data_IF_793247620124
#
_entry.id   IF_793247620124
#
_cell.length_a   1.000
_cell.length_b   1.000
_cell.length_c   1.000
_cell.angle_alpha   90.00
_cell.angle_beta   90.00
_cell.angle_gamma   90.00
#
_symmetry.space_group_name_H-M   'P 1'
#
loop_
_entity.id
_entity.type
_entity.pdbx_description
1 polymer ?
#
# COMPACT_ATOMS: atom_id res chain seq x y z
N UNK A 1 4.54 -7.34 0.25
CA UNK A 1 4.63 -8.29 0.21
C UNK A 1 6.29 -8.54 0.50
N UNK A 2 7.35 -7.97 -0.61
CA UNK A 2 8.77 -7.81 0.29
C UNK A 2 9.38 -7.73 1.46
N UNK A 3 8.72 -6.79 2.02
CA UNK A 3 9.17 -6.88 3.52
C UNK A 3 8.07 -8.38 4.58
N UNK A 4 7.00 -8.25 3.79
CA UNK A 4 6.24 -9.27 4.60
C UNK A 4 7.14 -10.92 4.16
N UNK A 5 8.03 -10.58 3.40
CA UNK A 5 9.30 -11.96 3.33
C UNK A 5 10.61 -12.34 3.38
N UNK A 6 10.82 -11.27 4.07
CA UNK A 6 11.68 -11.13 4.92
C UNK A 6 12.83 -10.18 3.85
N UNK A 7 12.99 -9.81 3.10
CA UNK A 7 13.69 -9.23 1.77
C UNK A 7 14.73 -8.03 1.64
N UNK A 8 14.70 -7.60 3.69
CA UNK A 8 14.81 -6.13 4.22
C UNK A 8 15.05 -6.27 5.46
N UNK A 9 16.73 -6.44 5.82
CA UNK A 9 17.17 -7.00 6.91
C UNK A 9 17.44 -5.74 7.90
N UNK A 10 17.35 -4.54 7.29
CA UNK A 10 17.45 -3.30 8.14
C UNK A 10 16.03 -2.76 8.69
N UNK A 11 15.55 -2.68 9.54
CA UNK A 11 14.27 -1.49 9.55
C UNK A 11 14.43 -0.66 9.29
N UNK A 12 15.20 0.37 9.01
CA UNK A 12 15.70 1.27 8.12
C UNK A 12 15.06 1.53 6.50
N UNK A 13 15.41 0.31 5.67
CA UNK A 13 14.82 -0.43 4.64
C UNK A 13 13.54 0.04 4.23
N UNK A 14 12.85 -0.23 5.51
CA UNK A 14 10.98 -0.35 5.25
C UNK A 14 10.59 1.72 5.27
N UNK A 15 11.54 2.28 5.67
CA UNK A 15 11.26 3.86 5.26
C UNK A 15 10.20 4.25 4.47
N UNK A 16 11.29 3.77 3.10
CA UNK A 16 11.53 3.77 1.56
C UNK A 16 10.01 3.25 1.28
N UNK A 17 9.71 2.06 1.85
CA UNK A 17 8.59 1.40 1.53
C UNK A 17 7.18 2.17 2.28
N UNK A 18 7.40 2.44 3.60
CA UNK A 18 6.48 3.54 4.22
C UNK A 18 5.75 4.69 3.52
N UNK A 19 6.89 5.25 2.95
CA UNK A 19 6.71 6.43 2.42
C UNK A 19 6.53 6.46 0.84
N UNK A 20 6.70 5.51 0.08
CA UNK A 20 6.02 5.13 -1.14
C UNK A 20 4.47 4.88 -1.13
N UNK A 21 4.36 3.90 0.21
CA UNK A 21 2.94 3.57 0.24
C UNK A 21 2.00 4.59 0.88
N UNK A 22 2.53 5.83 2.05
CA UNK A 22 1.76 7.21 2.13
C UNK A 22 1.61 7.71 1.09
N UNK A 23 2.47 8.10 0.11
CA UNK A 23 2.31 8.94 -0.85
C UNK A 23 1.38 8.20 -1.87
N UNK A 24 0.74 7.02 -1.87
CA UNK A 24 -0.06 6.38 -3.03
C UNK A 24 -1.69 6.28 -2.11
N UNK A 25 -1.05 6.73 -0.63
CA UNK A 25 -2.38 6.94 0.47
C UNK A 25 -3.08 8.63 -0.31
N UNK A 26 -1.93 9.45 -0.37
CA UNK A 26 -2.25 11.06 -0.33
C UNK A 26 -2.85 11.37 -1.69
N UNK A 27 -2.58 10.04 -2.59
CA UNK A 27 -3.18 10.41 -4.32
C UNK A 27 -4.24 9.98 -3.82
N UNK A 28 -5.07 9.76 -2.92
CA UNK A 28 -6.51 8.84 -2.82
C UNK A 28 -7.22 10.28 -2.17
N UNK A 29 -6.50 11.18 -1.74
CA UNK A 29 -7.01 12.56 -1.04
C UNK A 29 -6.93 13.38 -1.96
N UNK A 30 -6.29 13.50 -2.31
CA UNK A 30 -5.87 14.86 -3.67
C UNK A 30 -6.76 14.74 -4.48
N UNK A 31 -6.71 13.64 -5.34
CA UNK A 31 -7.30 13.39 -6.58
C UNK A 31 -8.89 13.43 -6.17
N UNK A 32 -9.59 12.67 -5.45
CA UNK A 32 -11.08 12.95 -4.89
C UNK A 32 -11.11 14.29 -4.71
N UNK A 33 -10.53 14.72 -3.36
CA UNK A 33 -10.10 16.24 -3.27
C UNK A 33 -10.21 17.36 -4.36
N UNK A 34 -9.74 17.26 -5.96
CA UNK A 34 -10.05 18.00 -6.94
C UNK A 34 -10.89 17.85 -7.66
N UNK A 35 -11.74 16.54 -7.83
CA UNK A 35 -12.83 15.96 -8.53
C UNK A 35 -13.99 15.60 -8.10
N UNK A 36 -13.94 15.98 -6.74
CA UNK A 36 -15.58 15.95 -6.00
C UNK A 36 -15.37 16.73 -5.44
N UNK A 37 -14.53 16.53 -4.11
CA UNK A 37 -14.45 18.11 -3.12
C UNK A 37 -14.46 19.69 -4.09
N UNK A 38 -13.81 19.47 -4.99
CA UNK A 38 -13.79 20.60 -5.89
C UNK A 38 -12.80 21.57 -5.10
N UNK A 39 -11.63 20.73 -4.66
CA UNK A 39 -10.20 21.59 -4.09
C UNK A 39 -9.90 22.13 -5.11
N UNK A 40 -8.86 23.63 -5.04
CA UNK A 40 -8.42 24.25 -6.08
C UNK A 40 -7.17 23.61 -5.73
N UNK A 41 -6.39 23.64 -7.10
CA UNK A 41 -5.36 23.48 -7.47
C UNK A 41 -4.00 23.49 -5.95
N UNK A 42 -3.92 24.43 -5.72
CA UNK A 42 -2.98 25.40 -4.75
C UNK A 42 -3.26 24.18 -3.36
N UNK A 43 -4.58 24.28 -2.64
CA UNK A 43 -5.06 23.44 -1.40
C UNK A 43 -4.61 22.37 -1.95
N UNK A 44 -4.44 21.05 -3.25
CA UNK A 44 -4.28 20.29 -3.42
C UNK A 44 -2.55 20.03 -3.10
N UNK A 45 -1.81 20.97 -3.81
CA UNK A 45 -0.72 20.78 -3.72
C UNK A 45 0.03 21.48 -2.07
N UNK A 46 -0.66 21.79 -1.69
CA UNK A 46 -0.28 22.53 0.24
C UNK A 46 -0.74 21.28 0.46
N UNK A 47 -1.61 20.53 0.57
CA UNK A 47 -1.75 19.30 1.14
C UNK A 47 -0.67 18.03 0.49
N UNK A 48 -0.62 17.72 -0.11
CA UNK A 48 0.52 16.85 -0.78
C UNK A 48 1.74 17.51 -0.02
N UNK A 49 2.43 18.33 -0.26
CA UNK A 49 3.45 18.85 0.85
C UNK A 49 3.59 18.18 2.40
N UNK A 50 2.76 19.28 2.81
CA UNK A 50 2.62 19.25 4.29
C UNK A 50 2.82 17.23 4.42
N UNK A 51 2.21 16.33 3.57
CA UNK A 51 1.85 14.92 3.98
C UNK A 51 2.96 13.91 3.01
N UNK A 52 4.21 14.50 2.49
CA UNK A 52 4.79 13.44 1.37
C UNK A 52 6.68 13.90 2.01
N UNK A 53 6.54 15.43 1.81
CA UNK A 53 8.02 15.47 2.10
C UNK A 53 8.87 15.73 0.84
N UNK A 54 8.13 15.45 -0.48
CA UNK A 54 8.30 15.41 -1.76
C UNK A 54 9.21 16.62 -2.01
N UNK A 55 9.70 16.81 -3.14
CA UNK A 55 10.42 18.44 -3.54
C UNK A 55 8.92 19.11 -4.29
N UNK A 56 8.75 20.74 -3.87
CA UNK A 56 8.23 21.79 -4.65
C UNK A 56 7.78 21.01 -6.07
N UNK A 57 8.79 21.46 -6.82
CA UNK A 57 8.51 20.89 -8.53
C UNK A 57 7.80 19.66 -8.68
N UNK A 58 8.27 18.39 -7.80
CA UNK A 58 7.75 17.45 -8.06
C UNK A 58 6.37 16.80 -7.48
N UNK A 59 5.73 17.61 -6.59
CA UNK A 59 4.85 17.86 -6.15
C UNK A 59 3.28 18.95 -6.99
N UNK A 60 3.70 19.99 -7.38
CA UNK A 60 3.18 20.59 -8.49
C UNK A 60 3.08 19.62 -9.81
N UNK A 61 4.24 19.25 -10.27
CA UNK A 61 3.94 18.59 -11.96
C UNK A 61 2.67 17.20 -11.25
N UNK A 62 2.74 16.74 -10.08
CA UNK A 62 1.58 15.15 -10.15
C UNK A 62 0.60 15.89 -9.67
N UNK A 63 0.40 16.78 -9.42
CA UNK A 63 -1.04 17.72 -9.20
C UNK A 63 -1.70 17.71 -10.11
N UNK A 64 -1.03 18.71 -10.99
CA UNK A 64 -1.25 18.96 -12.77
C UNK A 64 -1.90 18.08 -13.35
N UNK A 65 -0.73 17.06 -13.70
CA UNK A 65 -1.08 15.31 -14.21
C UNK A 65 -2.37 14.77 -13.59
N UNK A 66 -3.09 15.16 -12.02
CA UNK A 66 -4.28 14.40 -11.76
C UNK A 66 -5.26 15.37 -12.30
N UNK A 67 -4.88 16.47 -12.36
CA UNK A 67 -6.21 17.77 -12.71
C UNK A 67 -6.54 16.85 -14.45
N UNK A 68 -5.37 16.79 -15.00
CA UNK A 68 -5.82 16.45 -16.31
C UNK A 68 -6.59 14.97 -16.50
N UNK A 69 -6.25 14.11 -15.67
CA UNK A 69 -6.12 12.53 -15.63
C UNK A 69 -6.82 12.11 -14.17
N UNK A 70 -8.57 12.72 -14.20
CA UNK A 70 -8.67 11.89 -13.27
C UNK A 70 -9.20 10.39 -13.11
N UNK A 71 -8.92 10.27 -11.56
CA UNK A 71 -9.15 8.84 -11.02
C UNK A 71 -7.76 8.08 -11.57
N UNK A 72 -6.75 8.11 -12.77
CA UNK A 72 -5.76 7.93 -12.65
C UNK A 72 -4.94 7.17 -11.04
N UNK A 73 -4.62 8.42 -10.39
CA UNK A 73 -3.86 8.24 -9.05
C UNK A 73 -4.45 7.52 -8.00
N UNK A 74 -6.18 7.16 -8.51
CA UNK A 74 -6.66 6.13 -7.17
C UNK A 74 -6.19 4.71 -7.46
N UNK A 75 -6.25 4.34 -8.47
CA UNK A 75 -6.00 3.02 -9.08
C UNK A 75 -4.85 2.47 -8.07
N UNK A 76 -3.63 2.82 -7.81
CA UNK A 76 -2.95 2.41 -7.02
C UNK A 76 -3.17 1.61 -5.77
N UNK A 77 -3.83 2.42 -5.14
CA UNK A 77 -3.92 2.31 -3.82
C UNK A 77 -5.68 1.19 -3.53
N UNK A 78 -6.28 1.68 -4.20
CA UNK A 78 -7.19 0.82 -4.47
C UNK A 78 -7.42 -0.34 -5.20
N UNK A 79 -6.16 -0.66 -6.23
CA UNK A 79 -6.13 -2.00 -6.31
C UNK A 79 -5.52 -2.70 -5.74
N UNK A 80 -3.99 -2.15 -4.78
CA UNK A 80 -3.59 -2.78 -3.45
C UNK A 80 -4.52 -3.37 -2.81
N UNK A 81 -5.91 -2.84 -2.47
CA UNK A 81 -6.42 -3.00 -1.03
C UNK A 81 -7.40 -3.72 -1.62
N UNK A 82 -7.65 -3.96 -2.95
CA UNK A 82 -8.35 -5.08 -3.00
C UNK A 82 -7.70 -6.33 -3.43
N UNK A 83 -6.54 -6.33 -3.83
CA UNK A 83 -5.80 -7.49 -3.69
C UNK A 83 -5.53 -7.91 -2.46
N UNK A 84 -5.07 -7.28 -1.46
CA UNK A 84 -5.03 -7.61 0.09
C UNK A 84 -6.16 -8.27 0.29
N UNK A 85 -7.59 -7.69 0.40
CA UNK A 85 -8.68 -8.25 0.81
C UNK A 85 -9.25 -9.42 -0.12
N UNK A 86 -8.35 -9.99 -0.68
CA UNK A 86 -9.09 -10.71 -1.65
C UNK A 86 -7.72 -12.26 -1.39
N UNK A 87 -6.75 -11.26 -1.21
CA UNK A 87 -5.74 -12.65 -0.21
C UNK A 87 -6.54 -13.31 1.44
N UNK A 88 -6.63 -12.40 1.97
CA UNK A 88 -7.36 -12.47 3.06
C UNK A 88 -8.68 -13.30 3.55
N UNK A 89 -9.17 -13.23 2.27
CA UNK A 89 -10.60 -13.80 1.98
C UNK A 89 -9.92 -15.61 1.22
N UNK A 90 -8.82 -15.50 0.77
CA UNK A 90 -8.48 -16.94 0.23
C UNK A 90 -7.96 -17.61 1.40
N UNK A 91 -7.28 -16.50 2.33
CA UNK A 91 -6.59 -17.61 3.61
C UNK A 91 -7.69 -18.10 4.31
N UNK A 92 -9.02 -17.62 4.92
CA UNK A 92 -9.80 -18.00 5.29
C UNK A 92 -10.54 -18.90 4.83
N UNK A 93 -10.50 -19.11 3.09
CA UNK A 93 -11.40 -20.21 2.55
C UNK A 93 -10.62 -21.31 2.36
N UNK A 94 -9.27 -21.26 2.40
CA UNK A 94 -8.78 -22.14 1.69
C UNK A 94 -7.69 -22.32 3.68
N UNK A 95 -7.99 -22.12 4.76
CA UNK A 95 -7.05 -22.32 5.85
C UNK A 95 -6.51 -23.52 5.60
N UNK A 96 -7.49 -24.60 5.65
CA UNK A 96 -6.83 -26.32 5.97
C UNK A 96 -6.21 -26.56 4.54
N UNK A 97 -6.23 -25.94 3.77
CA UNK A 97 -5.28 -27.15 2.55
C UNK A 97 -4.45 -26.00 2.67
N UNK A 98 -4.15 -24.65 2.62
CA UNK A 98 -3.11 -23.71 2.66
C UNK A 98 -1.66 -23.88 4.00
N UNK A 99 -1.93 -24.37 5.18
CA UNK A 99 -1.28 -25.53 5.98
C UNK A 99 -0.40 -26.59 5.17
N UNK A 100 -1.51 -27.47 4.53
CA UNK A 100 -0.18 -28.63 3.58
C UNK A 100 0.37 -27.86 2.52
N UNK A 101 0.06 -26.82 1.38
CA UNK A 101 0.91 -26.20 1.06
C UNK A 101 2.34 -25.37 1.74
N UNK A 102 1.79 -24.40 2.47
CA UNK A 102 3.35 -23.37 3.13
C UNK A 102 4.23 -24.75 3.85
N UNK A 103 3.84 -25.91 4.02
CA UNK A 103 4.70 -26.67 4.61
C UNK A 103 5.56 -26.33 6.26
N UNK A 104 4.49 -26.18 6.78
CA UNK A 104 4.68 -25.87 8.42
C UNK A 104 4.89 -27.35 8.63
N UNK A 105 6.42 -28.14 8.51
CA UNK A 105 6.44 -29.20 9.24
C UNK A 105 6.60 -29.20 10.66
N UNK A 106 5.54 -29.85 11.24
CA UNK A 106 4.92 -29.89 13.12
C UNK A 106 6.55 -29.78 13.42
N UNK A 107 6.83 -29.14 14.57
CA UNK A 107 8.16 -30.22 15.09
C UNK A 107 7.06 -31.37 16.09
N UNK A 108 8.01 -32.73 15.16
CA UNK A 108 7.95 -33.15 15.85
C UNK A 108 8.51 -33.39 16.88
N UNK A 109 7.72 -33.35 18.14
CA UNK A 109 8.02 -34.25 19.84
C UNK A 109 7.70 -35.29 19.78
N UNK A 110 9.25 -35.93 19.13
CA UNK A 110 9.25 -37.27 19.68
C UNK A 110 9.76 -37.69 20.97
N UNK A 111 8.63 -36.75 22.05
CA UNK A 111 8.74 -37.07 23.38
C UNK A 111 7.12 -37.38 24.35
N UNK A 112 6.47 -38.15 23.05
CA UNK A 112 4.91 -39.23 23.88
C UNK A 112 4.57 -40.26 22.71
N UNK A 113 5.28 -41.25 23.44
CA UNK A 113 4.31 -42.45 22.27
C UNK A 113 5.76 -43.12 22.27
N UNK A 114 5.77 -44.22 23.64
CA UNK A 114 6.33 -45.44 24.36
C UNK A 114 7.49 -45.52 24.31
#
# INVERSE_FOLDING_TARGET
>A
MAWELGFQDDPFDNIGRLQAELFRGVRLVVDTGIHHKRWTREEAIEYMKLNTGMADSDVVSEIERYIVMPGQATSYKIGMMKILSLREKAKLALAPKLDILLGKEKPCSIISCC
#
